data_IF_906718792610
#
_entry.id   IF_906718792610
#
_cell.length_a   1.000
_cell.length_b   1.000
_cell.length_c   1.000
_cell.angle_alpha   90.00
_cell.angle_beta   90.00
_cell.angle_gamma   90.00
#
_symmetry.space_group_name_H-M   'P 1'
#
loop_
_entity.id
_entity.type
_entity.pdbx_description
1 polymer ?
#
# COMPACT_ATOMS: atom_id res chain seq x y z
N UNK A 1 -2.85 8.07 -16.91
CA UNK A 1 -4.45 9.08 -16.63
C UNK A 1 -4.94 9.27 -18.13
N UNK A 2 -4.89 9.19 -19.36
CA UNK A 2 -6.02 9.09 -20.38
C UNK A 2 -7.21 8.17 -19.96
N UNK A 3 -6.72 7.04 -19.76
CA UNK A 3 -7.17 5.78 -19.67
C UNK A 3 -8.67 5.72 -18.25
N UNK A 4 -8.10 6.30 -17.41
CA UNK A 4 -9.23 6.43 -16.30
C UNK A 4 -9.75 7.74 -16.66
N UNK A 5 -9.88 8.37 -17.81
CA UNK A 5 -10.80 9.52 -18.20
C UNK A 5 -11.53 8.99 -18.83
N UNK A 6 -11.10 8.42 -20.14
CA UNK A 6 -11.70 7.91 -21.26
C UNK A 6 -12.86 6.48 -20.46
N UNK A 7 -12.57 5.91 -19.75
CA UNK A 7 -13.27 4.45 -18.75
C UNK A 7 -14.81 5.66 -17.92
N UNK A 8 -14.62 6.63 -17.37
CA UNK A 8 -14.93 7.62 -16.99
C UNK A 8 -16.11 7.95 -17.50
N UNK A 9 -15.88 8.98 -18.81
CA UNK A 9 -16.38 9.58 -19.98
C UNK A 9 -17.14 7.91 -20.10
N UNK A 10 -16.94 6.82 -20.52
CA UNK A 10 -17.61 5.78 -21.27
C UNK A 10 -18.83 5.84 -20.26
N UNK A 11 -18.61 5.40 -18.72
CA UNK A 11 -19.53 5.12 -17.54
C UNK A 11 -20.26 6.43 -17.58
N UNK A 12 -20.02 6.99 -17.89
CA UNK A 12 -21.17 8.03 -17.96
C UNK A 12 -21.88 8.55 -18.94
N UNK A 13 -21.43 7.86 -20.21
CA UNK A 13 -22.16 7.74 -21.45
C UNK A 13 -23.34 6.87 -21.81
N UNK A 14 -22.79 5.82 -21.14
CA UNK A 14 -23.43 4.63 -20.70
C UNK A 14 -25.13 4.67 -19.82
N UNK A 15 -24.61 5.49 -18.60
CA UNK A 15 -25.80 6.22 -17.99
C UNK A 15 -26.92 6.78 -18.61
N UNK A 16 -26.22 8.26 -19.38
CA UNK A 16 -26.73 9.10 -20.48
C UNK A 16 -27.86 7.98 -21.15
N UNK A 17 -27.19 7.34 -21.85
CA UNK A 17 -27.82 5.93 -22.73
C UNK A 17 -29.11 5.77 -22.09
N UNK A 18 -28.83 5.24 -20.45
CA UNK A 18 -29.88 4.32 -20.02
C UNK A 18 -30.81 5.37 -19.60
N UNK A 19 -30.75 6.46 -19.22
CA UNK A 19 -31.49 7.84 -19.01
C UNK A 19 -32.66 7.95 -20.60
N UNK A 20 -31.97 7.91 -21.36
CA UNK A 20 -32.72 8.38 -22.83
C UNK A 20 -33.59 7.38 -22.89
N UNK A 21 -33.54 5.79 -22.69
CA UNK A 21 -34.09 4.88 -22.86
C UNK A 21 -35.38 4.45 -22.14
N UNK A 22 -34.94 5.02 -20.86
CA UNK A 22 -36.22 5.27 -19.22
C UNK A 22 -37.25 6.46 -19.76
N UNK A 23 -36.31 7.72 -20.21
CA UNK A 23 -37.53 8.54 -21.09
C UNK A 23 -38.26 8.34 -22.08
N UNK A 24 -38.26 7.83 -22.98
CA UNK A 24 -38.99 6.80 -24.25
C UNK A 24 -40.04 6.08 -23.69
N UNK A 25 -40.27 5.86 -22.18
CA UNK A 25 -41.14 4.84 -21.91
C UNK A 25 -42.21 5.77 -21.60
N UNK A 26 -42.98 5.54 -22.63
CA UNK A 26 -44.54 6.59 -22.62
C UNK A 26 -45.83 5.70 -21.65
N UNK A 27 -45.58 4.31 -21.79
CA UNK A 27 -46.44 3.56 -21.20
C UNK A 27 -46.27 1.97 -20.73
N UNK A 28 -47.32 1.55 -19.61
CA UNK A 28 -46.33 0.06 -18.77
C UNK A 28 -46.37 -1.32 -19.50
N UNK A 29 -47.02 -1.11 -20.24
CA UNK A 29 -47.21 -2.54 -21.63
C UNK A 29 -46.22 -2.84 -21.72
N UNK A 30 -46.45 -4.03 -22.47
CA UNK A 30 -45.19 -4.99 -22.94
C UNK A 30 -44.44 -4.40 -24.15
N UNK A 31 -44.75 -3.45 -24.98
CA UNK A 31 -44.44 -2.48 -25.59
C UNK A 31 -43.00 -2.09 -25.22
N UNK A 32 -42.78 -1.73 -23.58
CA UNK A 32 -41.87 -1.45 -22.82
C UNK A 32 -40.72 -1.91 -22.12
N UNK A 33 -41.06 -3.42 -23.06
CA UNK A 33 -40.07 -4.18 -21.84
C UNK A 33 -38.92 -4.33 -22.68
N UNK A 34 -38.32 -4.27 -23.95
CA UNK A 34 -37.36 -4.23 -24.64
C UNK A 34 -36.76 -3.33 -23.99
N UNK A 35 -36.93 -1.71 -23.74
CA UNK A 35 -36.92 -0.44 -24.00
C UNK A 35 -35.83 -0.37 -22.42
N UNK A 36 -37.15 -1.14 -21.46
CA UNK A 36 -36.61 -1.88 -20.02
C UNK A 36 -34.51 -2.31 -20.39
N UNK A 37 -35.25 -3.55 -20.72
CA UNK A 37 -33.95 -4.43 -20.71
C UNK A 37 -32.61 -3.54 -21.74
N UNK A 38 -32.90 -2.57 -22.36
CA UNK A 38 -31.84 -1.80 -23.07
C UNK A 38 -31.13 -0.58 -21.95
N UNK A 39 -32.31 -0.59 -21.35
CA UNK A 39 -31.99 0.60 -20.20
C UNK A 39 -30.94 -0.17 -19.08
N UNK A 40 -31.30 -1.07 -18.88
CA UNK A 40 -30.93 -2.04 -17.75
C UNK A 40 -29.72 -2.31 -18.02
N UNK A 41 -29.65 -3.19 -19.61
CA UNK A 41 -27.68 -3.55 -19.83
C UNK A 41 -27.00 -2.29 -20.13
N UNK A 42 -27.14 -1.02 -19.95
CA UNK A 42 -26.80 -0.13 -20.86
C UNK A 42 -26.23 0.64 -19.14
N UNK A 43 -26.95 0.26 -17.96
CA UNK A 43 -26.57 0.63 -16.98
C UNK A 43 -25.48 -0.24 -15.69
N UNK A 44 -26.11 -1.87 -16.67
CA UNK A 44 -25.34 -2.60 -15.96
C UNK A 44 -23.72 -2.55 -16.57
N UNK A 45 -23.61 -2.01 -18.03
CA UNK A 45 -21.91 -2.10 -18.61
C UNK A 45 -21.40 -0.78 -17.37
N UNK A 46 -22.31 0.74 -17.35
CA UNK A 46 -21.97 1.89 -16.56
C UNK A 46 -21.45 1.23 -15.51
N UNK A 47 -22.29 0.41 -14.86
CA UNK A 47 -21.83 -0.09 -12.78
C UNK A 47 -20.18 -0.50 -13.04
N UNK A 48 -20.29 -2.08 -14.13
CA UNK A 48 -18.74 -2.39 -14.19
C UNK A 48 -17.64 -1.31 -14.71
N UNK A 49 -18.15 -0.45 -15.68
CA UNK A 49 -17.43 0.54 -16.06
C UNK A 49 -16.64 1.59 -14.85
N UNK A 50 -17.55 1.70 -13.86
CA UNK A 50 -17.32 2.84 -12.98
C UNK A 50 -16.80 1.76 -11.71
N UNK A 51 -17.12 0.68 -11.50
CA UNK A 51 -16.51 0.14 -10.35
C UNK A 51 -15.69 0.02 -10.35
N UNK A 52 -14.95 -0.74 -11.61
CA UNK A 52 -13.58 -1.13 -12.08
C UNK A 52 -12.42 -0.03 -12.07
N UNK A 53 -13.54 1.04 -12.00
CA UNK A 53 -12.57 2.48 -11.97
C UNK A 53 -12.24 2.90 -10.72
N UNK A 54 -13.40 2.82 -9.72
CA UNK A 54 -13.35 3.11 -8.68
C UNK A 54 -12.11 1.80 -7.60
N UNK A 55 -11.77 0.62 -8.04
CA UNK A 55 -11.28 -0.22 -7.77
C UNK A 55 -9.79 0.22 -7.99
N UNK A 56 -9.12 0.85 -9.01
CA UNK A 56 -8.19 1.19 -9.71
C UNK A 56 -8.00 2.16 -8.66
N UNK A 57 -9.03 3.59 -8.54
CA UNK A 57 -8.45 4.56 -7.93
C UNK A 57 -8.59 4.37 -6.13
N UNK A 58 -8.88 3.15 -5.75
CA UNK A 58 -8.04 2.71 -4.18
C UNK A 58 -7.21 2.08 -4.17
N UNK A 59 -6.57 1.28 -5.39
CA UNK A 59 -5.13 0.95 -5.33
C UNK A 59 -3.87 2.23 -5.30
N UNK A 60 -4.68 3.12 -6.56
CA UNK A 60 -3.43 4.06 -6.33
C UNK A 60 -3.75 4.86 -5.05
N UNK A 61 -4.75 5.13 -5.11
CA UNK A 61 -4.74 5.87 -2.86
C UNK A 61 -3.78 4.90 -2.15
N UNK A 62 -3.89 3.71 -2.28
CA UNK A 62 -3.15 2.89 -1.61
C UNK A 62 -1.94 2.87 -1.63
N UNK A 63 -1.29 2.96 -3.06
CA UNK A 63 0.12 2.56 -3.37
C UNK A 63 0.48 4.67 -2.42
N UNK A 64 -0.19 5.71 -2.50
CA UNK A 64 -0.02 6.93 -2.29
C UNK A 64 0.47 6.66 -0.49
N UNK A 65 -0.92 6.72 0.35
CA UNK A 65 -1.18 6.48 1.63
C UNK A 65 -0.32 5.48 2.31
N UNK A 66 -0.27 4.31 1.95
CA UNK A 66 0.61 3.49 2.59
C UNK A 66 1.99 3.77 3.05
N UNK A 67 2.81 4.58 2.46
CA UNK A 67 4.20 4.88 2.64
C UNK A 67 4.08 5.49 3.95
N UNK A 68 3.28 6.61 4.09
CA UNK A 68 3.12 7.62 5.13
C UNK A 68 2.74 6.69 7.12
N UNK A 69 2.33 5.18 6.57
CA UNK A 69 1.66 4.61 7.76
C UNK A 69 3.20 4.23 8.61
N UNK A 70 2.88 3.97 10.04
CA UNK A 70 3.70 3.68 11.01
C UNK A 70 4.03 1.91 10.39
N UNK A 71 5.25 1.17 10.89
CA UNK A 71 5.44 -0.30 10.41
C UNK A 71 4.52 -1.42 10.87
N UNK A 72 3.90 -0.80 12.08
CA UNK A 72 2.86 -1.86 13.00
C UNK A 72 1.46 -1.55 11.60
N UNK A 73 1.45 -0.29 11.15
CA UNK A 73 -0.13 -0.09 10.50
C UNK A 73 -0.11 -0.56 9.03
N UNK A 74 1.71 -0.25 8.65
CA UNK A 74 1.74 -0.96 6.82
C UNK A 74 1.89 -2.67 7.10
N UNK A 75 2.28 -3.59 8.03
CA UNK A 75 1.55 -4.63 8.08
C UNK A 75 0.19 -5.27 8.24
N UNK A 76 -0.17 -4.37 9.01
CA UNK A 76 -1.82 -4.73 8.63
C UNK A 76 -2.37 -4.43 7.47
N UNK A 77 -1.94 -3.72 7.13
CA UNK A 77 -2.80 -2.88 5.61
C UNK A 77 -2.23 -4.11 4.70
N UNK A 78 -1.41 -4.81 4.96
CA UNK A 78 -0.60 -5.37 3.67
C UNK A 78 -1.07 -5.98 3.54
N UNK A 79 -1.63 -7.09 4.66
CA UNK A 79 -2.58 -7.97 4.76
C UNK A 79 -4.20 -8.19 4.76
N UNK A 80 -4.61 -7.15 4.68
CA UNK A 80 -5.98 -6.25 4.41
C UNK A 80 -6.50 -6.39 3.33
N UNK A 81 -7.08 -7.12 2.33
CA UNK A 81 -7.79 -6.68 0.99
C UNK A 81 -8.41 -5.45 1.14
N UNK A 82 -7.79 -4.53 -0.39
CA UNK A 82 -9.13 -3.65 -0.71
C UNK A 82 -10.56 -4.13 -1.08
N UNK A 83 -11.17 -3.45 -0.39
CA UNK A 83 -12.23 -3.42 -0.45
C UNK A 83 -13.68 -2.13 -0.54
N UNK A 84 -14.45 -2.09 -0.01
CA UNK A 84 -15.29 -0.55 -0.06
C UNK A 84 -14.49 0.48 0.67
N UNK A 85 -13.59 -0.06 1.55
CA UNK A 85 -12.81 0.88 2.35
C UNK A 85 -11.39 0.52 1.56
N UNK A 86 -10.38 1.49 2.36
CA UNK A 86 -9.21 1.32 1.80
C UNK A 86 -8.09 0.05 1.80
N UNK A 87 -8.49 0.04 3.32
CA UNK A 87 -7.69 -1.42 4.32
C UNK A 87 -8.82 -2.48 4.80
N UNK A 88 -9.91 -2.33 4.47
CA UNK A 88 -10.87 -2.93 5.01
C UNK A 88 -11.84 -2.40 5.90
N UNK A 89 -12.70 -3.41 6.30
CA UNK A 89 -13.80 -2.48 7.51
C UNK A 89 -13.03 -2.73 8.93
N UNK A 90 -12.05 -4.40 9.29
CA UNK A 90 -11.62 -4.20 10.68
C UNK A 90 -10.25 -3.70 10.56
N UNK A 91 -9.56 -3.07 9.71
CA UNK A 91 -8.65 -2.28 10.00
C UNK A 91 -8.20 -1.69 10.65
N UNK A 92 -9.49 -1.01 11.81
CA UNK A 92 -9.11 -0.02 12.44
C UNK A 92 -9.11 -1.41 13.48
N UNK A 93 -9.88 -2.74 13.81
CA UNK A 93 -9.88 -3.80 14.57
C UNK A 93 -8.61 -4.04 15.20
N UNK A 94 -7.82 -4.53 14.30
CA UNK A 94 -6.74 -5.09 13.88
C UNK A 94 -5.85 -4.51 14.50
N UNK A 95 -5.85 -3.21 13.93
CA UNK A 95 -4.58 -2.15 14.63
C UNK A 95 -4.71 -1.84 16.37
N UNK A 96 -5.59 -1.86 16.48
CA UNK A 96 -5.93 -1.59 18.03
C UNK A 96 -5.82 -2.88 18.90
N UNK A 97 -6.15 -3.88 18.04
CA UNK A 97 -5.33 -5.12 18.49
C UNK A 97 -4.14 -5.87 18.75
N UNK A 98 -3.47 -5.26 17.41
CA UNK A 98 -1.89 -5.40 17.61
C UNK A 98 -1.60 -4.61 18.79
N UNK A 99 -1.81 -3.48 18.63
CA UNK A 99 -1.23 -2.65 19.95
C UNK A 99 -1.32 -3.28 20.98
N UNK A 100 -2.42 -3.72 21.59
CA UNK A 100 -2.51 -3.91 22.64
C UNK A 100 -1.46 -5.46 23.12
N UNK A 101 -1.34 -6.24 22.00
CA UNK A 101 -1.01 -7.93 22.05
C UNK A 101 0.53 -6.78 22.07
N UNK A 102 1.09 -5.89 21.76
CA UNK A 102 2.11 -5.51 21.76
C UNK A 102 2.41 -5.14 22.99
N UNK A 103 1.72 -4.23 23.38
CA UNK A 103 1.83 -3.48 25.07
C UNK A 103 1.88 -5.11 26.26
N UNK A 104 0.79 -5.96 25.78
CA UNK A 104 1.20 -7.19 26.51
C UNK A 104 2.53 -7.96 26.83
N UNK A 105 2.72 -8.05 25.05
CA UNK A 105 4.17 -8.54 24.90
C UNK A 105 5.69 -8.07 25.63
N UNK A 106 5.63 -6.39 25.87
CA UNK A 106 6.37 -5.95 26.32
C UNK A 106 6.76 -5.97 27.45
N UNK A 107 5.45 -5.90 28.10
CA UNK A 107 5.44 -6.45 29.63
C UNK A 107 5.88 -7.82 30.18
N UNK A 108 5.70 -9.17 29.56
CA UNK A 108 6.16 -10.14 29.44
C UNK A 108 7.53 -10.28 29.30
N UNK A 109 7.95 -9.55 28.69
CA UNK A 109 9.74 -9.61 27.83
C UNK A 109 10.59 -8.84 29.28
N UNK A 110 11.06 -10.02 29.73
CA UNK A 110 12.10 -9.91 30.95
C UNK A 110 13.04 -8.84 30.53
N UNK A 111 13.44 -7.68 31.25
CA UNK A 111 14.38 -6.82 31.12
C UNK A 111 15.55 -7.43 30.69
N UNK A 112 16.16 -7.78 29.79
CA UNK A 112 17.62 -8.06 29.79
C UNK A 112 18.10 -7.09 30.95
N UNK A 113 18.84 -7.10 32.19
CA UNK A 113 19.63 -6.61 33.04
C UNK A 113 20.54 -5.48 31.87
N UNK A 114 20.57 -4.76 32.44
CA UNK A 114 21.77 -3.59 31.94
C UNK A 114 23.03 -4.01 31.61
N UNK A 115 23.15 -4.40 30.38
CA UNK A 115 24.56 -4.51 29.89
C UNK A 115 25.79 -4.42 31.12
N UNK A 116 26.17 -5.27 31.97
CA UNK A 116 27.23 -4.91 32.59
C UNK A 116 28.31 -4.52 31.82
N UNK A 117 28.76 -3.69 31.48
CA UNK A 117 29.92 -3.42 30.27
C UNK A 117 30.63 -3.93 31.53
N UNK A 118 31.71 -4.73 30.82
CA UNK A 118 32.97 -5.45 31.32
C UNK A 118 33.97 -4.45 31.43
N UNK A 119 34.04 -3.99 32.90
CA UNK A 119 35.29 -3.11 33.74
C UNK A 119 36.22 -3.92 33.06
N UNK A 120 36.69 -2.96 32.19
CA UNK A 120 38.15 -2.78 31.63
C UNK A 120 38.88 -3.16 33.06
N UNK A 121 39.84 -4.78 33.18
CA UNK A 121 40.86 -5.02 33.94
C UNK A 121 41.76 -3.78 33.61
N UNK A 122 41.74 -2.99 34.83
CA UNK A 122 43.58 -2.44 34.47
C UNK A 122 44.07 -2.99 33.98
N UNK A 123 45.15 -2.70 33.27
CA UNK A 123 46.04 -3.04 32.46
C UNK A 123 47.19 -2.48 33.02
N UNK A 124 48.79 -3.16 33.27
CA UNK A 124 49.51 -2.09 33.51
C UNK A 124 49.82 -1.32 32.23
N UNK A 125 50.31 -0.06 33.33
CA UNK A 125 50.70 1.02 32.55
C UNK A 125 52.14 0.82 31.75
N UNK A 126 52.25 1.00 30.53
CA UNK A 126 53.54 0.89 29.64
C UNK A 126 53.65 2.47 29.31
N UNK A 127 54.10 2.98 29.40
CA UNK A 127 54.95 4.02 28.06
C UNK A 127 55.31 3.74 27.03
N UNK A 128 54.60 3.92 26.45
CA UNK A 128 55.19 3.81 24.69
C UNK A 128 54.52 5.14 24.15
N UNK A 129 55.69 6.53 23.81
CA UNK A 129 55.76 7.22 22.75
C UNK A 129 56.20 6.59 21.71
N UNK A 130 55.98 7.12 20.53
CA UNK A 130 56.19 7.26 19.09
C UNK A 130 55.35 7.42 18.55
N UNK A 131 54.80 8.78 17.74
CA UNK A 131 54.47 9.29 16.92
C UNK A 131 55.15 9.24 15.24
N UNK A 132 55.23 8.54 14.58
CA UNK A 132 55.57 8.65 13.26
C UNK A 132 53.85 7.92 12.69
N UNK A 133 53.92 8.83 11.52
CA UNK A 133 52.78 9.06 10.72
C UNK A 133 53.62 8.72 8.95
N UNK A 134 52.63 8.23 8.40
CA UNK A 134 53.15 7.81 6.74
C UNK A 134 52.51 6.38 6.20
N UNK A 135 51.41 7.24 5.00
CA UNK A 135 51.65 6.19 3.84
C UNK A 135 51.07 5.04 3.89
N UNK A 136 49.49 4.86 3.84
CA UNK A 136 48.70 3.32 3.00
C UNK A 136 49.36 3.47 1.79
N UNK A 137 49.69 2.24 1.64
CA UNK A 137 49.61 2.21 -0.18
C UNK A 137 48.60 1.74 -0.84
N UNK A 138 48.17 2.44 -2.21
CA UNK A 138 47.20 1.94 -3.08
C UNK A 138 47.87 0.64 -3.44
N UNK A 139 46.67 -0.07 -3.60
CA UNK A 139 46.75 -0.89 -4.37
C UNK A 139 46.14 -0.93 -5.71
N UNK A 140 47.20 -1.24 -6.16
CA UNK A 140 46.93 -1.51 -7.92
C UNK A 140 46.82 -2.82 -8.27
N UNK A 141 46.13 -3.53 -8.70
CA UNK A 141 46.33 -4.57 -9.54
C UNK A 141 46.75 -4.60 -11.17
N UNK A 142 48.10 -5.49 -11.58
CA UNK A 142 48.35 -5.48 -12.72
C UNK A 142 47.20 -5.61 -13.66
N UNK A 143 47.26 -5.46 -14.92
CA UNK A 143 46.50 -5.77 -15.96
C UNK A 143 47.08 -7.24 -16.59
N UNK A 144 46.01 -7.72 -16.77
CA UNK A 144 45.91 -9.04 -17.56
C UNK A 144 46.26 -9.13 -18.97
N UNK A 145 47.29 -9.69 -19.10
CA UNK A 145 47.60 -9.85 -21.34
C UNK A 145 46.45 -10.41 -21.94
N UNK A 146 45.67 -9.98 -22.66
CA UNK A 146 44.97 -10.55 -23.45
C UNK A 146 45.85 -11.35 -24.84
N UNK A 147 45.19 -12.52 -25.07
CA UNK A 147 45.87 -13.04 -26.43
C UNK A 147 44.81 -13.29 -27.54
#
# INVERSE_FOLDING_TARGET
MILHQTQLAAGISAIGKAVSQVVKIKTVDNSGKEIRLEAAKALNDAGRLLTDLQFKLLLARRAHITPTLNFLMKTIAGQNPVGVLLYGTDFKEKVEASKSISKVGKELRKEKPPNSQPKKADAPNRPSSYKQNSGALNYQRPPVPYK
#
